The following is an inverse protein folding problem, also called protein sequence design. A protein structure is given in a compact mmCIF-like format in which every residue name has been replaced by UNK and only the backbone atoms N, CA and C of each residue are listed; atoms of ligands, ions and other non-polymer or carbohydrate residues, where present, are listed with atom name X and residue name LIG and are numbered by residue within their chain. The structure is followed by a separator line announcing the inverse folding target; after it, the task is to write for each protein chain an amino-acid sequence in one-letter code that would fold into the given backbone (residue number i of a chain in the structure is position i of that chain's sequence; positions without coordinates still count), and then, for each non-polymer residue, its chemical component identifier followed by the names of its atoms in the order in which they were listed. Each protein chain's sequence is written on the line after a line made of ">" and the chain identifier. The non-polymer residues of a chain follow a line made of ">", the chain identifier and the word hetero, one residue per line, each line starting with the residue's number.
data_IF_359296537828
#
_entry.id   IF_359296537828
#
_cell.length_a   1.000
_cell.length_b   1.000
_cell.length_c   1.000
_cell.angle_alpha   90.00
_cell.angle_beta   90.00
_cell.angle_gamma   90.00
#
_symmetry.space_group_name_H-M   'P 1'
#
loop_
_entity.id
_entity.type
_entity.pdbx_description
1 polymer ?
#
# COMPACT_ATOMS: atom_id res chain seq x y z
N UNK A 1 7.58 25.04 -8.42
CA UNK A 1 8.42 25.15 -7.52
C UNK A 1 8.76 23.10 -7.14
N UNK A 2 9.27 23.13 -6.92
CA UNK A 2 9.39 21.73 -7.56
C UNK A 2 9.76 20.61 -5.87
N UNK A 3 8.54 20.07 -5.46
CA UNK A 3 9.00 19.38 -4.11
C UNK A 3 9.98 18.48 -4.42
N UNK A 4 10.77 17.71 -4.47
CA UNK A 4 11.93 16.83 -4.64
C UNK A 4 11.12 15.90 -3.31
N UNK A 5 10.25 14.73 -3.60
CA UNK A 5 11.02 13.76 -2.34
C UNK A 5 11.76 13.38 -2.00
N UNK A 6 12.69 13.42 -1.17
CA UNK A 6 13.54 13.01 -0.62
C UNK A 6 13.47 11.61 -0.67
N UNK A 7 14.81 10.89 -0.60
CA UNK A 7 14.79 9.21 -0.30
C UNK A 7 14.43 8.71 1.04
N UNK A 8 13.53 8.10 1.24
CA UNK A 8 12.94 7.60 2.36
C UNK A 8 13.89 7.83 3.61
N UNK A 9 15.47 7.53 3.41
CA UNK A 9 15.97 7.18 4.52
C UNK A 9 16.35 8.29 4.88
N UNK A 10 16.40 9.60 4.02
CA UNK A 10 16.01 11.21 4.62
C UNK A 10 15.20 11.68 5.87
N UNK A 11 13.89 10.72 6.16
CA UNK A 11 13.11 11.10 7.15
C UNK A 11 13.17 10.71 8.71
N UNK A 12 14.46 9.79 8.46
CA UNK A 12 14.81 9.42 10.11
C UNK A 12 16.38 10.39 10.62
N UNK A 13 16.28 11.89 10.75
CA UNK A 13 17.06 12.21 11.10
C UNK A 13 16.94 13.25 11.91
N UNK A 14 16.77 13.09 13.44
CA UNK A 14 16.99 14.34 14.22
C UNK A 14 17.06 13.44 15.67
N UNK A 15 18.28 13.16 15.75
CA UNK A 15 18.60 13.00 17.59
C UNK A 15 19.14 11.48 17.83
N UNK A 16 20.53 11.60 18.07
CA UNK A 16 21.27 10.59 18.62
C UNK A 16 22.83 9.97 18.31
N UNK A 17 23.87 10.19 18.59
CA UNK A 17 24.74 9.53 17.80
C UNK A 17 24.70 7.81 18.19
N UNK A 18 25.05 7.36 16.87
CA UNK A 18 24.62 5.74 16.74
C UNK A 18 26.05 5.01 16.83
N UNK A 19 26.24 4.16 17.75
CA UNK A 19 27.23 3.62 18.68
C UNK A 19 27.13 2.52 17.49
N UNK A 20 28.89 2.38 16.85
CA UNK A 20 29.07 1.28 16.14
C UNK A 20 28.71 -0.10 17.13
N UNK A 21 27.93 -1.54 16.62
CA UNK A 21 27.83 -2.25 17.21
C UNK A 21 25.78 -2.45 17.46
N UNK A 22 25.30 -1.64 16.86
CA UNK A 22 23.51 -2.31 17.10
C UNK A 22 23.17 -2.82 16.25
N UNK A 23 22.77 -4.22 16.50
CA UNK A 23 22.14 -5.00 15.89
C UNK A 23 20.70 -4.72 16.22
N UNK A 24 19.79 -4.35 15.26
CA UNK A 24 18.57 -3.61 14.90
C UNK A 24 17.74 -5.15 15.18
N UNK A 25 16.84 -5.21 16.54
CA UNK A 25 16.30 -6.09 17.34
C UNK A 25 14.35 -5.17 16.62
N UNK A 26 14.21 -6.03 14.99
CA UNK A 26 12.63 -5.79 15.01
C UNK A 26 12.22 -7.07 16.30
N UNK A 27 11.60 -6.52 17.30
CA UNK A 27 10.80 -6.84 18.39
C UNK A 27 9.57 -6.77 18.13
N UNK A 28 8.55 -7.53 17.48
CA UNK A 28 7.50 -7.91 17.50
C UNK A 28 7.32 -9.20 17.12
N UNK A 29 8.25 -10.48 17.34
CA UNK A 29 8.17 -11.25 16.41
C UNK A 29 7.40 -12.61 16.96
N UNK A 30 5.95 -12.49 16.38
CA UNK A 30 4.83 -13.73 16.26
C UNK A 30 5.82 -13.90 15.12
N UNK A 31 6.07 -15.36 15.03
CA UNK A 31 7.47 -16.46 14.60
C UNK A 31 6.54 -16.16 12.67
N UNK A 32 7.63 -14.98 11.53
CA UNK A 32 7.09 -15.82 10.38
C UNK A 32 8.07 -16.80 10.51
N UNK A 33 7.32 -17.85 9.99
CA UNK A 33 8.33 -18.71 9.16
C UNK A 33 8.21 -19.09 7.84
N UNK A 34 8.92 -19.05 7.46
CA UNK A 34 9.17 -19.97 5.97
C UNK A 34 8.54 -19.02 4.80
N UNK A 35 8.98 -18.40 3.70
CA UNK A 35 8.89 -18.54 2.20
C UNK A 35 7.57 -18.73 1.21
N UNK A 36 6.48 -18.41 2.22
CA UNK A 36 5.31 -18.75 1.57
C UNK A 36 4.68 -17.09 0.93
N UNK A 37 4.63 -17.17 0.09
CA UNK A 37 3.53 -15.59 -0.44
C UNK A 37 2.90 -15.34 0.49
N UNK A 38 2.60 -13.61 0.31
CA UNK A 38 1.67 -13.15 1.38
C UNK A 38 0.23 -13.78 1.04
N UNK A 39 -0.56 -13.84 2.40
CA UNK A 39 -2.17 -14.23 2.05
C UNK A 39 -2.59 -12.72 1.66
N UNK A 40 -4.01 -12.84 1.36
CA UNK A 40 -5.06 -11.84 1.19
C UNK A 40 -4.89 -11.02 2.59
N UNK A 41 -5.01 -11.62 3.87
CA UNK A 41 -5.12 -11.89 5.07
C UNK A 41 -4.06 -10.86 5.77
N UNK A 42 -2.92 -11.32 4.96
CA UNK A 42 -1.46 -10.40 5.50
C UNK A 42 -1.95 -9.17 4.96
N UNK A 43 -1.88 -9.08 4.14
CA UNK A 43 -2.31 -7.53 2.89
C UNK A 43 -2.71 -7.27 3.42
N UNK A 44 -4.54 -7.13 3.79
CA UNK A 44 -5.29 -6.35 4.80
C UNK A 44 -4.81 -5.71 5.68
N UNK A 45 -4.39 -6.99 7.09
CA UNK A 45 -3.79 -6.73 8.48
C UNK A 45 -2.47 -5.29 8.19
N UNK A 46 -1.75 -5.42 6.72
CA UNK A 46 -0.90 -4.10 6.92
C UNK A 46 -1.22 -2.89 6.42
N UNK A 47 -2.41 -3.19 5.11
CA UNK A 47 -3.28 -2.06 5.13
C UNK A 47 -3.91 -1.36 6.09
N UNK A 48 -4.64 -1.91 6.83
CA UNK A 48 -5.25 -1.74 7.74
C UNK A 48 -4.62 -0.91 8.93
N UNK A 49 -3.50 -1.56 9.24
CA UNK A 49 -2.39 -1.03 10.62
C UNK A 49 -1.68 0.07 9.95
N UNK A 50 -1.79 0.69 8.82
CA UNK A 50 -1.29 1.78 8.38
C UNK A 50 -2.05 2.72 7.59
N UNK A 51 -3.06 3.04 8.05
CA UNK A 51 -4.47 3.48 7.71
C UNK A 51 -4.27 4.94 7.29
N UNK A 52 -3.69 5.45 8.98
CA UNK A 52 -3.67 6.95 8.56
C UNK A 52 -2.15 7.32 7.60
N UNK A 53 -1.16 6.69 7.59
CA UNK A 53 -0.27 6.79 6.47
C UNK A 53 -1.18 7.02 4.87
N UNK A 54 -1.85 5.94 4.84
CA UNK A 54 -2.43 5.94 3.49
C UNK A 54 -3.39 7.26 3.60
N UNK A 55 -3.99 6.99 4.22
CA UNK A 55 -4.91 8.15 4.45
C UNK A 55 -4.12 9.90 4.44
N UNK A 56 -3.03 10.08 4.38
CA UNK A 56 -2.18 11.07 4.38
C UNK A 56 -1.76 12.04 3.03
N UNK A 57 -2.22 10.67 2.51
CA UNK A 57 -1.94 10.56 0.80
C UNK A 57 -3.44 11.09 0.00
N UNK A 58 -4.00 11.48 0.89
CA UNK A 58 -5.60 11.85 0.31
C UNK A 58 -6.88 11.19 -0.15
N UNK A 59 -6.49 9.59 0.65
CA UNK A 59 -6.97 8.65 0.25
C UNK A 59 -8.09 8.65 0.86
N UNK A 60 -9.61 9.00 0.48
CA UNK A 60 -11.01 8.46 0.77
C UNK A 60 -10.84 7.42 1.07
N UNK A 61 -11.02 5.95 0.15
CA UNK A 61 -11.27 4.78 0.57
C UNK A 61 -9.89 3.94 -0.38
N UNK A 62 -9.92 2.80 0.33
CA UNK A 62 -8.98 1.60 -0.15
C UNK A 62 -9.63 0.14 -0.16
N UNK A 63 -9.37 -0.23 -1.11
CA UNK A 63 -9.56 -1.61 -1.23
C UNK A 63 -8.53 -2.48 -2.14
N UNK A 64 -8.88 -4.03 -1.43
CA UNK A 64 -7.93 -4.74 -2.33
C UNK A 64 -9.15 -5.28 -3.72
N UNK A 65 -8.67 -5.60 -4.65
CA UNK A 65 -9.54 -6.51 -5.52
C UNK A 65 -8.99 -7.20 -6.19
N UNK A 66 -8.96 -8.12 -7.65
CA UNK A 66 -8.34 -8.88 -8.35
C UNK A 66 -7.83 -10.22 -7.84
N UNK A 67 -6.82 -10.55 -8.03
CA UNK A 67 -6.27 -12.11 -8.00
C UNK A 67 -5.93 -12.83 -6.45
N UNK A 68 -5.75 -11.47 -5.58
CA UNK A 68 -5.49 -11.69 -3.95
C UNK A 68 -6.85 -11.80 -3.48
N UNK A 69 -7.82 -10.66 -3.74
CA UNK A 69 -9.07 -11.07 -3.57
C UNK A 69 -9.66 -12.14 -3.82
N UNK A 70 -9.72 -13.00 -5.32
CA UNK A 70 -10.43 -13.91 -5.41
C UNK A 70 -9.79 -15.45 -5.32
N UNK A 71 -8.32 -15.08 -3.85
CA UNK A 71 -7.40 -15.73 -3.80
C UNK A 71 -6.77 -16.87 -4.48
N UNK A 72 -6.90 -16.42 -5.87
CA UNK A 72 -6.09 -17.21 -6.96
C UNK A 72 -5.04 -16.37 -7.56
N UNK A 73 -4.30 -15.63 -6.26
CA UNK A 73 -2.54 -14.60 -6.99
C UNK A 73 -1.63 -15.83 -6.69
N UNK A 74 -0.87 -15.64 -7.61
CA UNK A 74 0.89 -16.37 -7.42
C UNK A 74 1.36 -15.53 -6.79
N UNK A 75 2.62 -16.62 -7.13
CA UNK A 75 3.74 -15.46 -6.11
C UNK A 75 4.37 -14.49 -7.60
N UNK A 76 4.09 -14.39 -8.47
CA UNK A 76 4.77 -13.56 -9.31
C UNK A 76 3.17 -12.33 -9.79
N UNK A 77 2.38 -12.43 -8.73
CA UNK A 77 1.18 -11.57 -9.42
C UNK A 77 1.52 -10.36 -8.43
N UNK A 78 0.82 -9.26 -8.96
CA UNK A 78 0.30 -7.87 -8.44
C UNK A 78 -0.42 -7.65 -7.41
N UNK A 79 -0.08 -6.78 -6.72
CA UNK A 79 -1.72 -6.42 -5.79
C UNK A 79 -2.02 -5.06 -6.25
N UNK A 80 -3.41 -5.30 -6.73
CA UNK A 80 -4.71 -5.43 -7.18
C UNK A 80 -5.16 -3.89 -6.52
N UNK A 81 -5.34 -3.04 -6.16
CA UNK A 81 -5.66 -2.04 -5.18
C UNK A 81 -6.78 -0.75 -5.97
N UNK A 82 -7.77 -1.04 -5.16
CA UNK A 82 -8.61 0.21 -5.88
C UNK A 82 -8.73 1.33 -4.90
N UNK A 83 -8.38 2.48 -4.85
CA UNK A 83 -8.37 3.83 -4.55
C UNK A 83 -9.24 4.92 -5.40
N UNK A 84 -10.10 5.72 -3.88
CA UNK A 84 -10.76 6.84 -4.41
C UNK A 84 -10.52 7.67 -3.69
N UNK A 85 -10.02 8.86 -3.88
CA UNK A 85 -9.33 9.98 -3.11
C UNK A 85 -10.27 10.97 -2.98
N UNK A 86 -10.12 11.73 -1.82
CA UNK A 86 -10.72 13.01 -1.57
C UNK A 86 -11.05 13.78 -2.84
N UNK A 87 -12.30 14.80 -2.56
CA UNK A 87 -12.74 15.41 -3.95
C UNK A 87 -11.08 16.76 -4.00
N UNK A 88 -10.55 16.72 -4.94
CA UNK A 88 -9.32 17.81 -5.23
C UNK A 88 -8.20 17.23 -4.71
N UNK A 89 -8.03 15.89 -4.32
CA UNK A 89 -6.74 15.07 -3.31
C UNK A 89 -6.29 14.59 -4.71
N UNK A 90 -7.03 13.70 -6.15
CA UNK A 90 -5.64 13.55 -7.12
C UNK A 90 -4.80 14.09 -7.34
N UNK A 91 -3.79 14.14 -7.02
CA UNK A 91 -2.82 14.66 -7.91
C UNK A 91 -2.05 13.50 -7.95
N UNK A 92 -1.09 13.21 -9.42
CA UNK A 92 0.35 12.76 -9.47
C UNK A 92 0.98 12.29 -8.12
N UNK A 93 1.45 13.41 -7.24
CA UNK A 93 2.22 13.64 -6.32
C UNK A 93 0.97 12.32 -5.37
N UNK A 94 0.42 12.72 -5.06
CA UNK A 94 -0.01 11.68 -4.36
C UNK A 94 -0.65 10.24 -4.58
N UNK A 95 -0.71 10.12 -5.84
CA UNK A 95 -1.13 8.73 -6.52
C UNK A 95 0.26 7.75 -6.44
N UNK A 96 1.55 9.07 -6.91
CA UNK A 96 2.97 8.03 -6.68
C UNK A 96 3.44 7.83 -5.20
N UNK A 97 2.75 8.92 -4.61
CA UNK A 97 3.52 8.60 -3.29
C UNK A 97 2.83 7.07 -3.01
N UNK A 98 1.61 6.99 -2.54
CA UNK A 98 0.81 6.41 -2.12
C UNK A 98 1.44 4.90 -2.84
N UNK A 99 1.48 4.72 -4.21
CA UNK A 99 1.91 3.38 -4.96
C UNK A 99 3.18 3.33 -4.25
N UNK A 100 4.27 4.04 -4.48
CA UNK A 100 5.76 3.88 -3.56
C UNK A 100 5.81 3.58 -2.10
N UNK A 101 5.00 3.79 -1.77
CA UNK A 101 4.13 3.53 0.19
C UNK A 101 4.16 2.06 -0.06
N UNK A 102 2.80 1.66 -0.77
CA UNK A 102 2.16 0.33 -0.74
C UNK A 102 2.97 -0.58 -1.34
N UNK A 103 3.99 -0.33 -1.85
CA UNK A 103 4.82 -1.14 -2.81
C UNK A 103 6.04 -1.26 -1.55
N UNK A 104 6.49 -0.54 -0.63
CA UNK A 104 7.91 -0.63 -0.02
C UNK A 104 6.96 -1.83 1.48
N UNK A 105 5.80 -1.21 1.93
CA UNK A 105 4.85 -1.78 2.75
C UNK A 105 4.37 -3.84 2.54
N UNK A 106 4.10 -4.01 1.30
CA UNK A 106 3.69 -5.30 0.64
C UNK A 106 4.45 -5.73 0.19
N UNK A 107 6.06 -5.31 -0.17
CA UNK A 107 6.91 -6.20 -0.99
C UNK A 107 6.95 -6.75 -1.76
N UNK A 108 5.74 -6.10 -2.80
CA UNK A 108 5.63 -6.67 -4.03
C UNK A 108 4.89 -5.11 -5.10
N UNK A 109 5.07 -5.69 -5.92
CA UNK A 109 4.59 -5.25 -7.38
C UNK A 109 3.19 -4.32 -6.93
N UNK A 110 2.55 -2.66 -6.84
CA UNK A 110 1.10 -2.66 -6.78
C UNK A 110 0.49 -1.86 -7.90
N UNK A 111 -0.70 -2.64 -8.66
CA UNK A 111 -1.60 -1.79 -9.42
C UNK A 111 -2.19 -0.75 -9.15
N UNK A 112 -2.79 0.56 -8.78
CA UNK A 112 -3.50 1.65 -8.63
C UNK A 112 -4.58 1.52 -9.63
N UNK A 113 -5.39 1.33 -8.99
CA UNK A 113 -6.75 1.78 -9.96
C UNK A 113 -8.14 2.63 -9.84
N UNK A 114 -8.37 3.57 -10.05
CA UNK A 114 -8.80 4.75 -9.36
C UNK A 114 -10.55 4.73 -10.44
N UNK A 115 -11.39 5.47 -9.73
CA UNK A 115 -12.56 5.27 -10.33
C UNK A 115 -13.12 5.84 -11.84
N UNK A 116 -11.90 6.78 -11.73
CA UNK A 116 -11.87 7.83 -13.55
C UNK A 116 -10.98 6.81 -14.63
N UNK A 117 -10.13 5.84 -14.06
CA UNK A 117 -9.38 4.65 -14.65
C UNK A 117 -10.45 3.58 -15.45
N UNK A 118 -11.35 3.26 -14.73
CA UNK A 118 -12.52 2.26 -14.92
C UNK A 118 -12.82 2.68 -16.34
N UNK A 119 -13.19 1.43 -16.93
CA UNK A 119 -13.88 1.48 -18.02
C UNK A 119 -15.52 1.11 -18.06
N UNK A 120 -16.12 2.41 -18.47
CA UNK A 120 -17.78 2.09 -18.23
C UNK A 120 -18.25 0.54 -18.14
N UNK A 121 -17.93 -0.36 -18.92
CA UNK A 121 -18.01 -1.72 -19.17
C UNK A 121 -17.60 -2.32 -18.17
N UNK A 122 -16.22 -2.21 -17.88
CA UNK A 122 -15.50 -3.25 -16.53
C UNK A 122 -15.68 -2.63 -14.82
N UNK A 123 -16.24 -1.66 -14.91
CA UNK A 123 -16.10 -0.67 -13.62
C UNK A 123 -17.16 -1.52 -12.76
N UNK A 124 -18.16 -1.30 -13.16
CA UNK A 124 -19.11 -1.69 -12.28
C UNK A 124 -19.26 -3.39 -11.20
N UNK A 125 -18.32 -4.13 -12.54
CA UNK A 125 -17.56 -6.03 -12.08
C UNK A 125 -16.51 -5.64 -10.77
N UNK A 126 -15.75 -4.88 -11.28
CA UNK A 126 -14.88 -4.14 -10.38
C UNK A 126 -14.86 -3.99 -9.11
N UNK A 127 -15.89 -2.72 -9.05
CA UNK A 127 -16.72 -2.56 -7.52
C UNK A 127 -17.21 -3.72 -6.67
N UNK A 128 -18.07 -3.98 -7.51
CA UNK A 128 -18.54 -5.91 -6.64
C UNK A 128 -17.56 -6.22 -6.56
N UNK A 129 -15.91 -6.25 -6.76
CA UNK A 129 -15.44 -7.15 -5.69
C UNK A 129 -14.67 -6.62 -4.99
N UNK A 130 -14.87 -5.72 -4.91
CA UNK A 130 -14.03 -4.85 -3.53
C UNK A 130 -13.77 -4.76 -2.23
N UNK A 131 -12.65 -5.39 -1.85
CA UNK A 131 -12.60 -5.90 -0.37
C UNK A 131 -11.89 -4.53 0.54
N UNK A 132 -12.81 -3.32 0.88
CA UNK A 132 -12.79 -1.79 1.09
C UNK A 132 -11.79 -2.70 2.64
N UNK A 133 -10.85 -1.58 2.70
CA UNK A 133 -10.03 -1.70 4.14
C UNK A 133 -9.38 -0.60 5.23
N UNK A 134 -9.75 0.74 4.20
CA UNK A 134 -9.97 1.62 4.29
C UNK A 134 -11.25 2.67 4.03
N UNK A 135 -11.87 3.11 4.98
CA UNK A 135 -13.41 3.28 4.44
C UNK A 135 -13.61 4.82 4.61
#
# INVERSE_FOLDING_TARGET
>A
MRFAYPPLQARFSSAGVMPRNMTVFYQTGSKMNSLAAPTKHDLLRLLHANENTIRSFGVRRLGLFGSFRRDEARADSDVDLFVEFQPGQTSFDHFMGLSLFCEDLLRRRVEIVTPNSLSPYLGPRILEEVEYVVT
#
